data_IF_111119750878
#
_entry.id   IF_111119750878
#
_cell.length_a   1.000
_cell.length_b   1.000
_cell.length_c   1.000
_cell.angle_alpha   90.00
_cell.angle_beta   90.00
_cell.angle_gamma   90.00
#
_symmetry.space_group_name_H-M   'P 1'
#
loop_
_entity.id
_entity.type
_entity.pdbx_description
1 polymer ?
#
# COMPACT_ATOMS: atom_id res chain seq x y z
N UNK A 1 18.71 -32.79 -43.83
CA UNK A 1 17.73 -32.74 -44.18
C UNK A 1 16.49 -33.66 -43.15
N UNK A 2 15.70 -32.77 -42.37
CA UNK A 2 14.86 -31.86 -42.25
C UNK A 2 14.33 -31.53 -40.83
N UNK A 3 14.49 -30.58 -40.53
CA UNK A 3 13.58 -30.27 -39.12
C UNK A 3 12.04 -30.17 -39.15
N UNK A 4 11.22 -30.57 -38.88
CA UNK A 4 9.95 -30.74 -39.01
C UNK A 4 9.49 -29.28 -38.07
N UNK A 5 9.40 -28.18 -38.30
CA UNK A 5 8.88 -27.10 -38.17
C UNK A 5 7.21 -27.13 -37.52
N UNK A 6 6.72 -27.36 -36.45
CA UNK A 6 5.15 -27.53 -36.23
C UNK A 6 4.81 -26.29 -36.37
N UNK A 7 4.26 -25.58 -37.10
CA UNK A 7 3.12 -24.88 -37.72
C UNK A 7 1.91 -24.25 -36.67
N UNK A 8 1.78 -23.57 -35.78
CA UNK A 8 0.76 -23.31 -35.32
C UNK A 8 -0.52 -22.77 -35.81
N UNK A 9 -1.66 -23.03 -36.04
CA UNK A 9 -2.47 -22.20 -36.85
C UNK A 9 -2.95 -21.04 -35.91
N UNK A 10 -2.53 -19.79 -36.87
CA UNK A 10 -3.30 -18.63 -36.89
C UNK A 10 -4.51 -18.10 -35.89
N UNK A 11 -4.06 -17.71 -34.96
CA UNK A 11 -5.22 -17.37 -33.64
C UNK A 11 -5.64 -15.94 -34.36
N UNK A 12 -6.71 -14.95 -34.57
CA UNK A 12 -7.35 -14.17 -34.65
C UNK A 12 -6.95 -13.01 -33.71
N UNK A 13 -6.05 -11.79 -34.15
CA UNK A 13 -5.71 -11.41 -32.62
C UNK A 13 -7.29 -10.47 -32.60
N UNK A 14 -7.65 -10.74 -31.27
CA UNK A 14 -8.62 -9.92 -30.51
C UNK A 14 -7.70 -8.53 -30.25
N UNK A 15 -8.55 -7.31 -31.20
CA UNK A 15 -7.99 -5.62 -30.99
C UNK A 15 -8.90 -5.62 -29.56
N UNK A 16 -7.95 -5.41 -28.64
CA UNK A 16 -8.26 -4.75 -27.46
C UNK A 16 -9.03 -3.01 -27.73
N UNK A 17 -10.24 -3.40 -27.65
CA UNK A 17 -11.09 -1.85 -28.15
C UNK A 17 -10.64 -1.14 -26.89
N UNK A 18 -10.37 0.24 -27.02
CA UNK A 18 -9.88 0.79 -25.88
C UNK A 18 -11.44 1.59 -25.16
N UNK A 19 -11.63 0.90 -23.84
CA UNK A 19 -13.07 1.41 -23.15
C UNK A 19 -12.51 1.87 -21.95
N UNK A 20 -12.65 3.28 -22.13
CA UNK A 20 -12.51 4.63 -21.43
C UNK A 20 -12.92 4.51 -20.18
N UNK A 21 -12.51 3.80 -19.06
CA UNK A 21 -12.69 4.02 -17.89
C UNK A 21 -13.26 5.71 -17.11
N UNK A 22 -13.80 5.50 -16.89
CA UNK A 22 -14.15 6.64 -16.40
C UNK A 22 -14.53 6.18 -14.74
N UNK A 23 -13.14 6.33 -14.11
CA UNK A 23 -12.66 6.18 -12.86
C UNK A 23 -13.68 6.90 -12.03
N UNK A 24 -15.29 6.84 -12.00
CA UNK A 24 -15.94 7.66 -10.86
C UNK A 24 -15.61 6.85 -9.45
N UNK A 25 -14.96 7.68 -8.73
CA UNK A 25 -15.10 7.42 -7.36
C UNK A 25 -15.36 6.27 -6.68
N UNK A 26 -14.37 5.22 -6.41
CA UNK A 26 -14.52 4.38 -5.66
C UNK A 26 -15.14 4.55 -4.02
N UNK A 27 -15.65 4.82 -3.71
CA UNK A 27 -16.78 4.80 -2.42
C UNK A 27 -16.03 3.76 -1.74
N UNK A 28 -15.52 3.77 -0.61
CA UNK A 28 -14.72 2.51 -0.13
C UNK A 28 -16.61 1.63 0.67
N UNK A 29 -16.54 1.02 -0.40
CA UNK A 29 -17.83 -0.29 0.59
C UNK A 29 -16.87 -1.80 1.18
N UNK A 30 -16.96 -1.44 1.99
CA UNK A 30 -16.72 -2.71 2.87
C UNK A 30 -17.20 -3.95 2.20
N UNK A 31 -16.75 -4.66 1.39
CA UNK A 31 -17.51 -6.01 0.89
C UNK A 31 -18.21 -6.46 -0.13
N UNK A 32 -17.60 -5.50 -1.87
CA UNK A 32 -18.41 -5.86 -3.31
C UNK A 32 -17.83 -7.10 -3.42
N UNK A 33 -18.86 -7.74 -3.02
CA UNK A 33 -18.81 -9.66 -3.67
C UNK A 33 -19.36 -9.30 -5.01
N UNK A 34 -18.68 -9.30 -6.28
CA UNK A 34 -19.26 -8.90 -7.36
C UNK A 34 -20.20 -10.09 -7.46
N UNK A 35 -21.91 -9.92 -8.27
CA UNK A 35 -22.64 -10.41 -8.46
C UNK A 35 -22.53 -11.92 -8.87
N UNK A 36 -21.80 -12.52 -9.67
CA UNK A 36 -21.02 -14.01 -10.36
C UNK A 36 -20.21 -14.23 -9.62
N UNK A 37 -20.06 -14.16 -8.02
CA UNK A 37 -19.61 -15.35 -6.74
C UNK A 37 -21.33 -15.36 -6.31
N UNK A 38 -21.66 -16.60 -6.43
CA UNK A 38 -22.94 -17.54 -5.81
C UNK A 38 -22.62 -17.19 -4.28
N UNK A 39 -23.38 -16.58 -3.54
CA UNK A 39 -23.07 -16.70 -1.96
C UNK A 39 -22.69 -18.09 -1.75
N UNK A 40 -21.70 -18.50 -1.21
CA UNK A 40 -21.03 -19.62 -0.29
C UNK A 40 -20.46 -20.35 -0.87
N UNK A 41 -19.83 -20.37 -2.33
CA UNK A 41 -18.98 -21.22 -3.19
C UNK A 41 -17.91 -21.56 -1.66
N UNK A 42 -17.51 -22.72 -1.78
CA UNK A 42 -16.37 -23.40 -1.17
C UNK A 42 -15.15 -23.30 -1.30
N UNK A 43 -14.03 -23.08 -0.26
CA UNK A 43 -12.70 -23.42 -1.21
C UNK A 43 -12.54 -24.31 -1.54
N UNK A 44 -11.91 -24.27 -2.67
CA UNK A 44 -11.82 -25.55 -3.41
C UNK A 44 -10.67 -26.16 -3.31
N UNK A 45 -9.77 -25.77 -2.60
CA UNK A 45 -8.80 -26.37 -2.08
C UNK A 45 -9.11 -27.43 -0.73
N UNK A 46 -9.68 -26.54 0.02
CA UNK A 46 -10.11 -27.38 1.70
C UNK A 46 -11.51 -27.65 1.92
N UNK A 47 -12.57 -27.00 1.08
CA UNK A 47 -13.83 -26.90 1.35
C UNK A 47 -14.14 -26.15 2.20
N UNK A 48 -13.87 -25.30 3.16
CA UNK A 48 -13.77 -24.19 3.72
C UNK A 48 -14.33 -22.93 3.36
N UNK A 49 -15.33 -22.46 4.31
CA UNK A 49 -15.77 -20.86 3.72
C UNK A 49 -14.64 -20.29 3.07
N UNK A 50 -15.08 -20.39 1.52
CA UNK A 50 -14.24 -18.59 0.99
C UNK A 50 -14.66 -17.60 1.14
N UNK A 51 -13.39 -16.92 1.14
CA UNK A 51 -13.83 -15.02 1.31
C UNK A 51 -13.53 -14.90 -0.39
N UNK A 52 -13.75 -15.22 -1.23
CA UNK A 52 -13.84 -14.84 -2.99
C UNK A 52 -12.81 -15.05 -3.55
N UNK A 53 -12.06 -14.76 -4.80
CA UNK A 53 -10.54 -15.25 -5.63
C UNK A 53 -9.54 -14.87 -4.56
N UNK A 54 -8.72 -15.98 -4.72
CA UNK A 54 -7.05 -15.15 -4.36
C UNK A 54 -5.95 -16.08 -5.18
N UNK A 55 -5.58 -15.57 -6.05
CA UNK A 55 -4.70 -15.91 -6.97
C UNK A 55 -5.38 -17.22 -7.68
N UNK A 56 -6.31 -16.57 -8.44
CA UNK A 56 -7.75 -16.87 -9.91
C UNK A 56 -8.48 -17.86 -9.32
N UNK A 57 -8.18 -18.24 -7.63
CA UNK A 57 -9.50 -19.50 -7.73
C UNK A 57 -10.13 -18.98 -6.17
N UNK A 58 -11.30 -19.51 -5.91
CA UNK A 58 -12.13 -19.30 -4.62
C UNK A 58 -11.65 -20.05 -3.74
N UNK A 59 -11.10 -19.71 -3.16
CA UNK A 59 -10.12 -20.03 -1.52
C UNK A 59 -10.52 -19.34 -0.22
N UNK A 60 -10.17 -19.94 1.13
CA UNK A 60 -10.78 -19.09 1.83
C UNK A 60 -9.14 -18.65 2.44
N UNK A 61 -9.10 -17.69 3.32
CA UNK A 61 -7.96 -17.17 3.87
C UNK A 61 -6.47 -18.03 4.39
N UNK A 62 -7.19 -19.43 4.92
CA UNK A 62 -6.25 -19.73 5.67
C UNK A 62 -5.01 -20.72 4.20
N UNK A 63 -6.14 -21.13 3.15
CA UNK A 63 -5.42 -21.20 2.03
C UNK A 63 -4.87 -20.54 0.91
N UNK A 64 -5.47 -19.19 1.22
CA UNK A 64 -4.73 -17.94 0.70
C UNK A 64 -3.27 -17.48 1.63
N UNK A 65 -3.43 -17.24 2.85
CA UNK A 65 -2.24 -16.85 3.66
C UNK A 65 -1.24 -18.38 3.47
N UNK A 66 -1.20 -19.82 3.60
CA UNK A 66 -0.65 -20.48 3.55
C UNK A 66 -0.20 -20.81 1.93
N UNK A 67 -0.78 -20.08 1.01
CA UNK A 67 0.09 -20.45 -0.30
C UNK A 67 0.64 -19.06 -0.96
N UNK A 68 0.77 -17.98 -0.01
CA UNK A 68 1.13 -16.51 0.09
C UNK A 68 2.78 -17.22 0.72
N UNK A 69 2.76 -17.49 1.84
CA UNK A 69 4.01 -17.68 2.37
C UNK A 69 4.21 -18.65 2.19
N UNK A 70 4.27 -19.68 1.44
CA UNK A 70 4.94 -21.02 0.66
C UNK A 70 5.55 -20.10 -0.33
N UNK A 71 4.97 -19.67 -1.55
CA UNK A 71 5.66 -18.84 -2.51
C UNK A 71 6.64 -17.88 -2.21
N UNK A 72 6.48 -17.07 -1.42
CA UNK A 72 7.34 -16.21 -0.58
C UNK A 72 8.57 -16.41 -0.43
N UNK A 73 8.46 -17.57 0.94
CA UNK A 73 9.92 -17.74 1.49
C UNK A 73 9.68 -18.95 0.84
N UNK A 74 9.63 -19.13 -0.66
CA UNK A 74 10.15 -20.51 -0.74
C UNK A 74 10.31 -22.01 -0.25
N UNK A 75 9.36 -22.53 0.26
CA UNK A 75 8.94 -23.24 1.27
C UNK A 75 8.48 -24.29 0.78
N UNK A 76 7.79 -24.38 -0.64
CA UNK A 76 7.66 -25.81 -1.33
C UNK A 76 8.47 -26.70 -1.45
N UNK A 77 10.06 -26.51 -1.57
CA UNK A 77 10.91 -27.36 -1.88
C UNK A 77 11.12 -28.27 -0.77
N UNK A 78 11.14 -27.36 0.71
CA UNK A 78 11.06 -28.17 2.02
C UNK A 78 9.82 -28.77 2.53
N UNK A 79 8.99 -29.15 1.99
CA UNK A 79 7.70 -29.92 2.25
C UNK A 79 7.90 -31.07 1.66
N UNK A 80 7.83 -32.18 3.20
CA UNK A 80 7.49 -33.65 2.72
C UNK A 80 6.50 -34.00 3.13
N UNK A 81 5.72 -35.43 2.64
CA UNK A 81 5.15 -35.83 3.59
C UNK A 81 5.43 -36.71 3.82
N UNK A 82 4.72 -37.37 5.41
CA UNK A 82 4.67 -38.67 5.83
C UNK A 82 4.17 -39.55 5.53
N UNK A 83 3.41 -39.97 4.81
CA UNK A 83 2.59 -41.23 3.94
C UNK A 83 3.08 -40.95 2.42
N UNK A 84 2.07 -41.27 1.78
CA UNK A 84 2.67 -41.39 0.15
C UNK A 84 2.14 -40.02 -0.72
N UNK A 85 2.10 -39.35 -0.03
CA UNK A 85 1.73 -38.02 -0.67
C UNK A 85 0.60 -37.31 -1.38
N UNK A 86 -0.64 -38.89 -1.09
CA UNK A 86 -2.23 -38.70 -1.35
C UNK A 86 -3.10 -38.09 -0.11
N UNK A 87 -2.43 -37.11 1.08
CA UNK A 87 -3.56 -36.63 2.28
C UNK A 87 -4.40 -35.96 1.90
N UNK A 88 -5.72 -36.29 2.54
CA UNK A 88 -7.12 -35.78 2.23
C UNK A 88 -6.95 -34.18 2.59
N UNK A 89 -7.23 -33.07 1.71
CA UNK A 89 -7.32 -32.12 2.78
C UNK A 89 -8.53 -31.50 2.76
N UNK A 90 -8.97 -31.24 3.69
CA UNK A 90 -10.39 -30.35 4.34
C UNK A 90 -9.90 -29.47 5.53
N UNK A 91 -11.20 -29.08 5.85
CA UNK A 91 -11.12 -27.54 6.53
C UNK A 91 -10.27 -27.96 7.99
N UNK A 92 -10.73 -29.27 8.77
CA UNK A 92 -9.83 -30.01 9.38
C UNK A 92 -8.33 -30.40 9.76
N UNK A 93 -8.14 -31.04 8.67
CA UNK A 93 -7.17 -32.28 8.06
C UNK A 93 -5.83 -31.02 7.75
N UNK A 94 -6.51 -29.74 6.94
CA UNK A 94 -5.42 -29.10 5.85
C UNK A 94 -3.90 -28.94 6.52
N UNK A 95 -3.95 -28.55 8.06
CA UNK A 95 -2.81 -28.53 8.91
C UNK A 95 -2.01 -29.44 9.18
N UNK A 96 -2.26 -31.03 8.61
CA UNK A 96 -1.21 -32.01 8.74
C UNK A 96 -0.60 -32.72 7.82
N UNK A 97 -0.65 -31.99 6.72
CA UNK A 97 0.65 -32.31 5.23
C UNK A 97 0.41 -30.85 4.61
N UNK A 98 1.11 -30.32 4.62
CA UNK A 98 2.01 -28.95 3.90
C UNK A 98 2.09 -29.37 2.21
N UNK A 99 2.87 -30.53 2.35
CA UNK A 99 3.22 -30.85 0.67
C UNK A 99 2.09 -31.19 -0.08
N UNK A 100 0.88 -32.24 0.64
CA UNK A 100 -0.28 -32.16 0.14
C UNK A 100 -1.12 -31.67 -0.45
N UNK A 101 -1.15 -30.57 0.97
CA UNK A 101 -2.12 -28.95 0.77
C UNK A 101 -1.36 -28.29 -0.21
N UNK A 102 -0.18 -28.15 -0.62
CA UNK A 102 0.82 -27.31 -1.44
C UNK A 102 0.36 -27.83 -2.97
N UNK A 103 0.67 -29.49 -3.12
CA UNK A 103 0.03 -29.97 -4.39
C UNK A 103 -1.71 -29.60 -4.79
N UNK A 104 -2.43 -29.81 -3.87
CA UNK A 104 -3.65 -29.46 -3.83
C UNK A 104 -4.02 -27.75 -4.27
N UNK A 105 -3.46 -26.89 -3.54
CA UNK A 105 -3.21 -25.36 -4.06
C UNK A 105 -2.69 -25.28 -5.58
N UNK A 106 -1.54 -25.91 -6.13
CA UNK A 106 -1.30 -25.57 -7.35
C UNK A 106 -2.10 -26.52 -8.47
N UNK A 107 -2.69 -27.75 -8.44
CA UNK A 107 -3.64 -28.67 -9.01
C UNK A 107 -5.09 -27.85 -9.37
N UNK A 108 -5.44 -27.29 -8.10
CA UNK A 108 -7.11 -26.26 -8.34
C UNK A 108 -6.41 -25.27 -9.29
N UNK A 109 -5.34 -24.98 -9.68
CA UNK A 109 -5.09 -23.69 -10.53
C UNK A 109 -4.48 -22.14 -9.70
N UNK A 110 -3.79 -22.02 -8.40
CA UNK A 110 -3.44 -21.19 -7.76
C UNK A 110 -2.40 -20.72 -8.48
N UNK A 111 -2.48 -19.23 -8.90
CA UNK A 111 -1.40 -18.43 -9.62
C UNK A 111 -0.16 -17.78 -9.34
N UNK A 112 1.22 -18.50 -8.96
CA UNK A 112 2.36 -18.19 -8.40
C UNK A 112 2.64 -16.78 -8.51
N UNK A 113 2.85 -16.47 -9.96
CA UNK A 113 3.18 -15.21 -10.41
C UNK A 113 2.35 -14.15 -9.54
N UNK A 114 1.24 -13.78 -9.36
CA UNK A 114 0.79 -13.36 -8.61
C UNK A 114 1.33 -12.96 -7.44
N UNK A 115 1.91 -13.65 -6.57
CA UNK A 115 2.58 -13.76 -5.24
C UNK A 115 3.62 -12.33 -5.86
N UNK A 116 3.82 -11.34 -5.35
CA UNK A 116 4.57 -10.71 -5.51
C UNK A 116 6.10 -11.19 -4.79
N UNK A 117 7.44 -10.50 -5.71
CA UNK A 117 8.59 -10.95 -5.12
C UNK A 117 9.03 -9.95 -4.35
N UNK A 118 10.05 -10.09 -3.92
CA UNK A 118 10.63 -9.15 -2.92
C UNK A 118 10.62 -7.78 -3.18
N UNK A 119 11.47 -7.40 -4.26
CA UNK A 119 11.48 -6.27 -4.94
C UNK A 119 10.07 -5.70 -4.86
N UNK A 120 9.40 -6.05 -5.82
CA UNK A 120 7.86 -5.16 -5.98
C UNK A 120 6.90 -5.14 -4.48
N UNK A 121 7.23 -6.26 -3.66
CA UNK A 121 7.23 -6.09 -2.28
C UNK A 121 7.62 -4.99 -1.86
N UNK A 122 8.89 -4.67 -1.73
CA UNK A 122 9.75 -3.79 -1.38
C UNK A 122 9.40 -2.43 -1.74
N UNK A 123 9.02 -2.34 -2.77
CA UNK A 123 8.65 -1.08 -3.77
C UNK A 123 7.32 -0.58 -3.53
N UNK A 124 6.18 -1.50 -3.29
CA UNK A 124 4.70 -1.42 -2.53
C UNK A 124 4.52 -0.80 -1.09
N UNK A 125 5.51 -1.16 -0.51
CA UNK A 125 6.11 -1.04 0.85
C UNK A 125 6.19 0.34 1.56
N UNK A 126 6.62 1.06 -0.17
CA UNK A 126 8.00 2.30 -0.06
C UNK A 126 6.86 3.52 -0.44
N UNK A 127 6.07 3.05 -1.54
CA UNK A 127 4.74 3.58 -2.38
C UNK A 127 3.63 4.07 -1.01
N UNK A 128 3.20 3.15 -0.30
CA UNK A 128 2.15 2.83 0.71
C UNK A 128 2.84 3.96 1.53
N UNK A 129 4.13 4.38 2.55
CA UNK A 129 4.76 4.95 2.96
C UNK A 129 4.69 6.00 2.70
N UNK A 130 5.36 6.79 1.72
CA UNK A 130 5.42 8.00 0.99
C UNK A 130 3.85 8.24 0.49
N UNK A 131 2.57 7.50 0.44
CA UNK A 131 1.54 8.35 0.51
C UNK A 131 1.02 8.47 1.86
N UNK A 132 1.57 8.03 3.16
CA UNK A 132 0.94 8.17 4.06
C UNK A 132 1.54 9.39 4.65
N UNK A 133 3.15 9.88 4.05
CA UNK A 133 3.83 11.43 4.58
C UNK A 133 3.04 11.54 4.16
N UNK A 134 2.73 12.16 2.41
CA UNK A 134 2.35 13.06 1.48
C UNK A 134 0.79 13.31 2.66
N UNK A 135 0.05 12.38 2.77
CA UNK A 135 -1.37 12.33 3.36
C UNK A 135 -1.08 13.20 4.69
N UNK A 136 -0.01 13.02 5.58
CA UNK A 136 -0.08 13.80 6.40
C UNK A 136 0.69 15.39 6.57
N UNK A 137 1.12 15.64 5.36
CA UNK A 137 1.68 16.73 4.97
C UNK A 137 0.61 17.52 4.66
N UNK A 138 -0.20 17.06 4.17
CA UNK A 138 -1.37 17.76 2.86
C UNK A 138 -2.53 17.99 4.13
N UNK A 139 -2.63 17.21 5.50
CA UNK A 139 -3.36 17.35 6.46
C UNK A 139 -2.80 18.65 7.55
N UNK A 140 -1.01 18.36 7.52
CA UNK A 140 -0.62 19.72 8.39
C UNK A 140 -0.56 21.09 7.37
N UNK A 141 -0.94 20.97 6.29
CA UNK A 141 -0.97 22.10 5.63
C UNK A 141 -2.41 22.95 5.32
N UNK A 142 -3.07 21.88 5.62
CA UNK A 142 -4.60 22.32 5.46
C UNK A 142 -4.66 22.96 6.66
N UNK A 143 -4.59 22.27 7.97
CA UNK A 143 -4.82 22.62 9.61
C UNK A 143 -4.49 24.18 9.30
N UNK A 144 -2.98 24.63 8.98
CA UNK A 144 -2.36 25.86 8.57
C UNK A 144 -3.14 27.09 7.77
N UNK A 145 -3.91 26.18 6.53
CA UNK A 145 -4.58 27.04 6.22
C UNK A 145 -5.60 27.48 6.78
N UNK A 146 -6.14 27.16 7.51
CA UNK A 146 -7.68 27.43 8.57
C UNK A 146 -7.14 27.52 9.47
N UNK A 147 -6.55 28.70 10.06
CA UNK A 147 -6.11 29.34 10.12
C UNK A 147 -7.16 30.22 11.27
N UNK A 148 -8.04 30.13 12.16
CA UNK A 148 -8.99 31.32 11.92
C UNK A 148 -8.59 32.65 12.19
N UNK A 149 -9.20 33.91 11.35
CA UNK A 149 -8.52 34.76 11.21
C UNK A 149 -8.38 35.52 12.52
N UNK A 150 -7.76 36.61 13.50
CA UNK A 150 -7.20 36.92 14.64
C UNK A 150 -8.62 38.04 14.66
N UNK A 151 -9.79 37.65 15.83
CA UNK A 151 -10.59 38.07 16.65
C UNK A 151 -9.83 39.84 16.52
N UNK A 152 -10.55 40.84 17.22
CA UNK A 152 -10.29 42.62 16.94
C UNK A 152 -9.13 42.58 18.72
N UNK A 153 -9.29 41.47 19.46
CA UNK A 153 -8.71 41.46 20.72
C UNK A 153 -7.20 40.98 20.68
N UNK A 154 -7.14 40.18 19.70
CA UNK A 154 -6.27 39.19 19.15
C UNK A 154 -4.81 40.46 18.85
N UNK A 155 -5.87 41.11 17.39
CA UNK A 155 -5.47 42.19 16.36
C UNK A 155 -4.65 43.31 17.17
N UNK A 156 -5.03 43.70 18.24
CA UNK A 156 -4.34 44.52 19.51
C UNK A 156 -3.50 43.97 20.10
N UNK A 157 -3.39 42.90 20.58
CA UNK A 157 -2.71 42.18 21.36
C UNK A 157 -1.10 42.27 20.41
N UNK A 158 -1.37 41.42 18.85
CA UNK A 158 -0.30 41.38 17.81
C UNK A 158 0.15 42.39 17.56
N UNK A 159 -0.58 43.96 17.52
CA UNK A 159 0.17 45.39 17.48
C UNK A 159 0.87 45.75 18.77
N UNK A 160 0.40 45.17 19.60
CA UNK A 160 1.12 46.01 20.95
C UNK A 160 2.81 45.16 20.91
N UNK A 161 2.85 43.75 21.15
CA UNK A 161 3.43 42.83 20.84
C UNK A 161 4.60 43.56 19.76
N UNK A 162 3.79 43.61 18.71
CA UNK A 162 4.74 44.14 17.52
C UNK A 162 5.48 45.48 17.85
N UNK A 163 4.87 46.18 18.15
CA UNK A 163 5.48 47.58 18.54
C UNK A 163 6.30 47.55 19.57
N UNK A 164 5.66 46.73 20.19
CA UNK A 164 7.16 47.00 21.85
C UNK A 164 8.43 45.74 21.53
N UNK A 165 8.13 45.09 20.28
CA UNK A 165 9.38 44.54 20.25
C UNK A 165 10.19 45.77 18.99
N UNK A 166 9.80 46.04 18.15
CA UNK A 166 10.30 47.50 17.39
C UNK A 166 11.01 48.63 18.22
N UNK A 167 10.46 48.53 19.09
CA UNK A 167 11.15 49.54 20.10
C UNK A 167 12.05 49.23 20.63
N UNK A 168 12.14 47.94 21.17
CA UNK A 168 12.80 47.46 22.00
C UNK A 168 14.28 46.27 20.64
N UNK A 169 13.83 46.12 19.88
CA UNK A 169 14.95 45.78 18.71
C UNK A 169 15.54 47.30 17.97
N UNK A 170 14.68 47.90 17.65
CA UNK A 170 15.20 48.94 16.40
C UNK A 170 15.89 49.75 16.68
N UNK A 171 16.33 50.22 18.28
CA UNK A 171 17.09 51.08 19.02
C UNK A 171 18.80 49.75 18.73
N UNK A 172 19.39 50.82 17.74
CA UNK A 172 20.47 49.67 16.46
C UNK A 172 21.57 49.40 17.41
N UNK A 173 22.16 48.72 16.64
CA UNK A 173 23.80 48.41 16.85
C UNK A 173 24.32 47.60 17.98
N UNK A 174 23.97 47.90 19.32
CA UNK A 174 24.40 47.69 20.43
C UNK A 174 23.97 46.27 21.14
N UNK A 175 22.52 46.26 20.62
CA UNK A 175 22.31 44.37 21.16
C UNK A 175 23.05 43.54 20.68
N UNK A 176 23.66 43.59 19.72
CA UNK A 176 24.43 42.36 19.27
C UNK A 176 25.71 42.06 20.28
N UNK A 177 25.69 42.71 21.18
CA UNK A 177 26.94 41.93 22.01
C UNK A 177 26.75 40.63 22.85
N UNK A 178 25.08 39.86 23.12
CA UNK A 178 24.85 39.23 23.88
C UNK A 178 24.06 37.81 23.29
N UNK A 179 24.48 37.50 22.22
CA UNK A 179 23.42 35.72 22.30
C UNK A 179 24.72 35.23 22.68
N UNK A 180 25.60 34.88 23.55
CA UNK A 180 25.79 33.35 24.02
C UNK A 180 24.68 33.34 24.94
N UNK A 181 23.79 32.57 24.40
CA UNK A 181 22.54 31.82 24.73
C UNK A 181 21.98 30.81 23.65
N UNK A 182 21.87 29.54 23.81
CA UNK A 182 21.86 28.48 22.93
C UNK A 182 22.62 28.20 22.06
N UNK A 183 23.93 27.84 22.19
CA UNK A 183 24.33 27.20 21.26
C UNK A 183 23.91 25.65 21.24
N UNK A 184 22.96 25.61 20.38
CA UNK A 184 22.19 24.36 20.16
C UNK A 184 20.77 24.85 19.35
N UNK A 185 20.66 24.01 18.23
CA UNK A 185 19.35 24.24 17.41
C UNK A 185 20.17 25.16 16.44
N UNK A 186 20.50 24.86 15.57
CA UNK A 186 20.56 25.90 14.00
C UNK A 186 20.40 24.90 12.94
N UNK A 187 19.43 24.60 12.84
CA UNK A 187 19.06 23.90 11.20
C UNK A 187 17.32 23.62 11.11
N UNK A 188 16.70 25.12 11.57
CA UNK A 188 14.87 24.84 10.88
C UNK A 188 14.86 26.71 10.38
N UNK A 189 14.74 26.48 8.90
CA UNK A 189 14.12 27.99 8.40
C UNK A 189 15.55 28.80 8.63
N UNK A 190 16.14 28.37 7.05
CA UNK A 190 16.45 28.73 5.84
C UNK A 190 16.08 28.73 4.49
N UNK A 191 14.93 28.74 4.17
CA UNK A 191 14.11 28.88 2.95
C UNK A 191 14.07 29.80 2.38
N UNK A 192 14.83 30.93 1.48
CA UNK A 192 13.98 32.25 0.84
C UNK A 192 12.99 32.22 0.05
N UNK A 193 11.91 32.68 0.83
CA UNK A 193 10.99 32.90 -0.45
C UNK A 193 11.19 34.17 -0.72
N UNK A 194 11.25 34.53 -2.10
CA UNK A 194 11.03 36.02 -2.82
C UNK A 194 10.50 36.02 -2.92
N UNK A 195 9.63 37.10 -2.82
CA UNK A 195 8.41 37.71 -3.80
C UNK A 195 9.10 38.77 -5.35
N UNK A 196 9.52 38.77 -6.50
CA UNK A 196 10.18 39.73 -7.09
C UNK A 196 8.47 39.98 -7.37
N UNK A 197 7.76 41.42 -7.00
CA UNK A 197 7.02 41.86 -7.89
C UNK A 197 7.42 43.53 -8.33
N UNK A 198 7.76 44.03 -9.77
CA UNK A 198 7.36 44.98 -10.13
C UNK A 198 8.47 45.81 -9.93
#
# INVERSE_FOLDING_TARGET
>A
MTHKQQKWPDVPKRKRKNSQCSVKSIVSVPGYIPSYLEKDEPCVVCGDKATGYHYRCITCEGCKGFFRRTIQKNLHPSYSCKYEGCCIIDKITRNQCQLCRFKKCISVGMAMDLVLDESKRVAKRRLIEENREKRKREEMVKTLQVRPEPDTAEWELIRMVTEAHRHTNAQGSSWKQKRKFMVSFRTILMTPICPNVQ
#
